data_IF_193498263568
#
_entry.id   IF_193498263568
#
_cell.length_a   1.000
_cell.length_b   1.000
_cell.length_c   1.000
_cell.angle_alpha   90.00
_cell.angle_beta   90.00
_cell.angle_gamma   90.00
#
_symmetry.space_group_name_H-M   'P 1'
#
loop_
_entity.id
_entity.type
_entity.pdbx_description
1 polymer ?
#
# COMPACT_ATOMS: atom_id res chain seq x y z
N UNK A 1 15.37 -4.42 -17.00
CA UNK A 1 14.06 -4.30 -16.52
C UNK A 1 13.93 -5.57 -15.05
N UNK A 2 13.99 -6.27 -15.46
CA UNK A 2 13.99 -8.01 -14.82
C UNK A 2 14.94 -7.72 -13.47
N UNK A 3 16.55 -7.46 -13.83
CA UNK A 3 17.33 -7.27 -12.55
C UNK A 3 16.96 -6.66 -11.39
N UNK A 4 16.44 -5.09 -11.92
CA UNK A 4 15.94 -4.13 -10.98
C UNK A 4 14.84 -4.77 -10.30
N UNK A 5 13.70 -5.07 -11.19
CA UNK A 5 12.40 -6.04 -9.66
C UNK A 5 13.54 -6.85 -8.93
N UNK A 6 14.33 -7.79 -9.68
CA UNK A 6 14.66 -8.98 -8.51
C UNK A 6 16.12 -8.38 -7.23
N UNK A 7 16.44 -6.99 -7.65
CA UNK A 7 16.91 -6.43 -6.87
C UNK A 7 16.20 -5.70 -5.76
N UNK A 8 15.67 -4.89 -5.87
CA UNK A 8 14.28 -4.23 -5.25
C UNK A 8 13.62 -5.07 -4.42
N UNK A 9 13.53 -6.02 -4.37
CA UNK A 9 12.63 -7.68 -4.31
C UNK A 9 13.47 -8.90 -3.20
N UNK A 10 14.87 -8.72 -3.96
CA UNK A 10 15.95 -8.72 -2.73
C UNK A 10 16.21 -7.50 -1.37
N UNK A 11 16.26 -6.48 -1.90
CA UNK A 11 16.71 -5.68 -0.77
C UNK A 11 15.49 -5.89 -0.21
N UNK A 12 14.30 -5.76 -0.37
CA UNK A 12 12.77 -5.63 0.51
C UNK A 12 12.58 -6.91 1.54
N UNK A 13 13.25 -8.05 0.76
CA UNK A 13 13.05 -9.37 2.07
C UNK A 13 14.48 -10.53 2.33
N UNK A 14 15.42 -9.90 1.46
CA UNK A 14 16.75 -10.82 1.89
C UNK A 14 17.72 -9.82 2.82
N UNK A 15 17.43 -8.54 2.54
CA UNK A 15 18.08 -7.95 4.14
C UNK A 15 17.89 -7.93 5.04
N UNK A 16 18.60 -8.86 6.08
CA UNK A 16 18.59 -9.11 7.51
C UNK A 16 17.65 -8.11 8.11
N UNK A 17 17.93 -6.82 8.43
CA UNK A 17 17.00 -6.03 9.57
C UNK A 17 15.62 -5.28 8.17
N UNK A 18 15.53 -5.33 6.67
CA UNK A 18 14.25 -5.61 6.16
C UNK A 18 13.12 -6.30 6.56
N UNK A 19 13.83 -7.74 6.20
CA UNK A 19 13.30 -9.01 6.60
C UNK A 19 12.32 -8.98 8.17
N UNK A 20 13.69 -8.80 8.87
CA UNK A 20 13.22 -8.63 10.11
C UNK A 20 12.21 -7.40 10.96
N UNK A 21 11.54 -6.36 10.09
CA UNK A 21 10.97 -5.42 10.06
C UNK A 21 9.67 -5.53 9.62
N UNK A 22 9.44 -6.48 8.47
CA UNK A 22 8.45 -7.06 7.61
C UNK A 22 7.68 -8.27 8.27
N UNK A 23 8.44 -9.39 8.91
CA UNK A 23 7.95 -10.54 9.59
C UNK A 23 7.51 -9.66 10.86
N UNK A 24 8.55 -8.84 11.92
CA UNK A 24 7.79 -7.64 12.57
C UNK A 24 6.34 -7.25 13.21
N UNK A 25 5.62 -7.17 11.48
CA UNK A 25 4.46 -6.27 11.29
C UNK A 25 3.72 -7.44 11.02
N UNK A 26 4.45 -8.28 9.92
CA UNK A 26 3.18 -9.37 9.86
C UNK A 26 2.81 -9.99 10.92
N UNK A 27 4.15 -10.33 12.08
CA UNK A 27 3.43 -11.19 13.26
C UNK A 27 2.66 -9.91 13.69
N UNK A 28 2.88 -8.85 14.61
CA UNK A 28 2.04 -8.03 15.12
C UNK A 28 0.45 -7.61 14.47
N UNK A 29 0.51 -7.57 13.38
CA UNK A 29 -0.82 -7.33 12.89
C UNK A 29 -1.66 -8.82 13.03
N UNK A 30 -0.85 -10.00 13.08
CA UNK A 30 -1.41 -11.40 12.85
C UNK A 30 -1.92 -11.27 14.56
N UNK A 31 -1.01 -11.29 15.69
CA UNK A 31 -1.67 -11.07 16.89
C UNK A 31 -2.66 -10.13 17.32
N UNK A 32 -2.63 -8.91 16.81
CA UNK A 32 -3.53 -7.91 16.87
C UNK A 32 -4.98 -8.59 16.69
N UNK A 33 -5.37 -9.44 15.42
CA UNK A 33 -6.40 -10.64 15.24
C UNK A 33 -6.76 -11.59 16.18
N UNK A 34 -5.34 -12.15 17.06
CA UNK A 34 -5.55 -13.09 17.71
C UNK A 34 -6.04 -12.87 19.47
N UNK A 35 -5.37 -11.54 19.77
CA UNK A 35 -5.51 -11.89 21.44
C UNK A 35 -6.49 -10.77 21.55
N UNK A 36 -7.30 -9.84 20.97
CA UNK A 36 -8.38 -8.66 21.49
C UNK A 36 -9.57 -9.65 21.29
N UNK A 37 -9.99 -9.81 22.03
CA UNK A 37 -11.66 -9.98 21.69
C UNK A 37 -12.18 -8.46 21.33
N UNK A 38 -11.77 -7.45 21.86
CA UNK A 38 -12.02 -6.02 21.61
C UNK A 38 -11.88 -5.93 19.85
N UNK A 39 -11.05 -6.61 19.34
CA UNK A 39 -10.91 -6.28 18.07
C UNK A 39 -11.56 -8.05 17.12
N UNK A 40 -12.42 -8.13 17.68
CA UNK A 40 -12.72 -9.66 17.15
C UNK A 40 -14.53 -8.51 16.54
N UNK A 41 -15.13 -7.55 17.03
CA UNK A 41 -16.03 -6.60 16.56
C UNK A 41 -15.43 -6.74 14.73
N UNK A 42 -16.77 -5.96 13.98
CA UNK A 42 -16.71 -5.46 12.71
C UNK A 42 -15.65 -3.93 12.59
N UNK A 43 -15.21 -3.41 13.61
CA UNK A 43 -14.43 -2.27 13.86
C UNK A 43 -12.81 -2.46 13.58
N UNK A 44 -12.38 -4.29 14.62
CA UNK A 44 -11.11 -4.99 13.94
C UNK A 44 -10.79 -5.18 13.06
N UNK A 45 -12.21 -5.73 12.01
CA UNK A 45 -11.74 -6.35 10.93
C UNK A 45 -11.99 -4.89 9.90
N UNK A 46 -12.20 -4.09 10.35
CA UNK A 46 -12.27 -2.70 9.14
C UNK A 46 -10.94 -2.10 9.60
N UNK A 47 -9.82 -2.17 10.71
CA UNK A 47 -9.38 -1.69 10.95
C UNK A 47 -8.05 -2.35 9.86
N UNK A 48 -8.11 -3.55 10.48
CA UNK A 48 -6.72 -4.46 9.99
C UNK A 48 -6.84 -4.72 8.35
N UNK A 49 -8.17 -5.09 7.35
CA UNK A 49 -8.09 -5.34 6.36
C UNK A 49 -8.04 -3.76 5.62
N UNK A 50 -8.79 -3.01 5.73
CA UNK A 50 -9.29 -2.11 5.23
C UNK A 50 -7.65 -0.71 5.55
N UNK A 51 -7.24 -1.02 6.80
CA UNK A 51 -6.48 0.15 6.88
C UNK A 51 -4.53 -0.15 6.95
N UNK A 52 -4.74 -1.29 7.75
CA UNK A 52 -3.17 -1.55 8.04
C UNK A 52 -2.77 -2.61 7.12
N UNK A 53 -3.31 -3.47 5.91
CA UNK A 53 -2.71 -4.41 5.10
C UNK A 53 -2.51 -3.49 3.86
N UNK A 54 -3.62 -2.67 3.13
CA UNK A 54 -3.27 -2.02 1.93
C UNK A 54 -2.08 -1.06 2.20
N UNK A 55 -1.87 -0.66 3.66
CA UNK A 55 -0.95 0.69 3.47
C UNK A 55 0.85 -0.19 3.78
N UNK A 56 0.69 -1.19 4.51
CA UNK A 56 1.92 -2.22 4.56
C UNK A 56 2.46 -2.83 3.02
N UNK A 57 1.67 -2.95 1.92
CA UNK A 57 1.86 -3.46 0.67
C UNK A 57 2.62 -1.99 -0.14
N UNK A 58 3.10 -0.56 -0.01
CA UNK A 58 3.25 0.08 -0.04
C UNK A 58 5.00 0.42 0.48
N UNK A 59 5.83 -0.17 1.17
CA UNK A 59 6.45 0.10 2.21
C UNK A 59 7.86 -0.56 1.37
N UNK A 60 7.74 -1.32 0.17
CA UNK A 60 8.81 -1.91 -0.55
C UNK A 60 9.82 -0.81 -0.91
N UNK A 61 9.28 0.32 -1.98
CA UNK A 61 9.47 1.59 -2.18
C UNK A 61 10.44 2.06 -1.08
N UNK A 62 9.99 2.34 0.04
CA UNK A 62 10.34 3.25 1.16
C UNK A 62 11.76 2.13 1.33
N UNK A 63 12.16 0.89 1.26
CA UNK A 63 13.03 -0.22 1.52
C UNK A 63 14.25 0.30 0.65
N UNK A 64 13.70 -0.10 -0.63
CA UNK A 64 14.82 0.48 -1.42
C UNK A 64 15.04 1.44 -2.29
N UNK A 65 14.29 2.73 -1.53
CA UNK A 65 14.66 4.00 -1.42
C UNK A 65 16.18 4.31 -0.87
N UNK A 66 15.84 3.71 0.67
CA UNK A 66 16.63 3.99 1.80
C UNK A 66 17.86 3.20 1.36
N UNK A 67 17.83 2.02 0.21
CA UNK A 67 19.30 1.46 0.56
C UNK A 67 19.95 1.88 -0.72
N UNK A 68 19.08 2.53 -1.89
CA UNK A 68 19.67 3.29 -3.00
C UNK A 68 19.88 4.73 -2.85
N UNK A 69 19.76 5.42 -1.85
CA UNK A 69 20.48 6.63 -1.86
C UNK A 69 21.87 6.12 -0.36
N UNK A 70 21.73 5.10 0.63
CA UNK A 70 22.97 4.77 1.03
C UNK A 70 24.08 4.11 0.39
N UNK A 71 23.55 3.55 -0.87
CA UNK A 71 24.70 3.17 -2.13
C UNK A 71 24.84 3.69 -2.83
N UNK A 72 24.17 5.27 -3.17
CA UNK A 72 24.15 5.98 -4.52
C UNK A 72 24.17 5.34 -5.71
N UNK A 73 23.16 4.42 -5.28
CA UNK A 73 22.78 3.46 -6.94
C UNK A 73 22.18 3.96 -8.00
N UNK A 74 21.47 5.38 -7.41
CA UNK A 74 21.10 5.80 -8.18
C UNK A 74 22.14 6.52 -10.12
N UNK A 75 23.17 6.72 -9.46
CA UNK A 75 24.06 7.22 -9.85
C UNK A 75 24.43 5.62 -11.09
N UNK A 76 24.72 4.92 -10.43
CA UNK A 76 25.20 3.45 -10.41
C UNK A 76 24.02 2.99 -11.73
N UNK A 77 22.84 2.90 -11.70
CA UNK A 77 21.39 2.58 -12.45
C UNK A 77 21.30 3.44 -13.36
N UNK A 78 21.78 4.77 -13.97
CA UNK A 78 22.58 5.80 -14.99
C UNK A 78 23.08 4.79 -16.09
N UNK A 79 24.25 3.90 -15.54
CA UNK A 79 25.02 3.57 -16.09
C UNK A 79 24.52 1.84 -16.89
N UNK A 80 23.55 1.95 -16.49
CA UNK A 80 22.91 0.98 -17.26
C UNK A 80 22.48 1.08 -18.94
N UNK A 81 22.16 0.26 -19.28
CA UNK A 81 21.55 -0.01 -20.95
C UNK A 81 20.20 0.27 -20.74
N UNK A 82 19.55 0.76 -19.73
CA UNK A 82 18.19 1.04 -19.83
C UNK A 82 17.61 2.85 -19.70
N UNK A 83 16.20 2.93 -20.52
CA UNK A 83 15.79 3.77 -20.48
C UNK A 83 14.83 4.46 -18.89
N UNK A 84 15.08 5.65 -18.85
CA UNK A 84 14.44 6.08 -17.43
C UNK A 84 13.44 5.73 -17.27
N UNK A 85 12.24 5.28 -18.33
CA UNK A 85 10.68 5.08 -18.04
C UNK A 85 10.87 3.66 -17.52
N UNK A 86 12.04 2.62 -18.60
CA UNK A 86 11.80 1.52 -17.88
C UNK A 86 12.62 1.23 -16.22
N UNK A 87 13.17 2.29 -16.00
CA UNK A 87 13.72 2.28 -14.07
C UNK A 87 12.59 2.69 -13.55
N UNK A 88 11.97 3.35 -13.80
CA UNK A 88 10.77 4.02 -12.76
C UNK A 88 9.74 2.63 -12.96
N UNK A 89 9.53 2.53 -14.10
CA UNK A 89 8.12 0.98 -14.03
C UNK A 89 9.15 -0.10 -13.58
N UNK A 90 10.20 -0.57 -13.63
CA UNK A 90 10.79 -1.79 -12.93
C UNK A 90 10.36 -1.44 -11.14
N UNK A 91 10.34 -0.64 -10.69
CA UNK A 91 9.98 -0.03 -9.06
C UNK A 91 8.13 0.19 -8.60
N UNK A 92 8.11 0.74 -10.08
CA UNK A 92 6.05 0.39 -9.86
C UNK A 92 5.97 -1.20 -10.20
N UNK A 93 6.24 -1.92 -11.22
CA UNK A 93 6.40 -3.47 -10.93
C UNK A 93 6.50 -4.01 -9.78
N UNK A 94 7.82 -3.84 -9.29
CA UNK A 94 8.04 -4.85 -8.30
C UNK A 94 7.35 -4.09 -7.13
N UNK A 95 6.73 -2.65 -6.92
CA UNK A 95 5.56 -2.55 -5.50
C UNK A 95 4.06 -3.06 -6.15
N UNK A 96 4.21 -3.41 -6.90
CA UNK A 96 2.64 -3.70 -7.59
C UNK A 96 3.02 -5.67 -6.98
N UNK A 97 3.99 -5.99 -7.37
CA UNK A 97 3.70 -7.66 -6.85
C UNK A 97 3.79 -7.80 -5.40
N UNK A 98 4.95 -6.98 -4.50
CA UNK A 98 4.48 -7.07 -3.14
C UNK A 98 2.74 -6.44 -2.70
N UNK A 99 2.30 -5.66 -2.78
CA UNK A 99 1.42 -4.82 -2.96
C UNK A 99 0.07 -5.72 -2.88
N UNK A 100 0.41 -7.07 -4.28
CA UNK A 100 -1.02 -8.04 -4.93
C UNK A 100 -0.73 -9.03 -3.53
N UNK A 101 0.22 -9.20 -3.00
CA UNK A 101 0.97 -10.24 -2.13
C UNK A 101 0.15 -9.61 -1.19
N UNK A 102 0.11 -8.61 -0.60
CA UNK A 102 -0.80 -8.12 0.75
C UNK A 102 -1.77 -8.01 0.92
N UNK A 103 -2.78 -7.88 -0.45
CA UNK A 103 -3.38 -7.85 -0.86
C UNK A 103 -4.25 -9.64 -0.88
N UNK A 104 -3.46 -10.12 -0.94
CA UNK A 104 -4.02 -11.98 -1.01
C UNK A 104 -4.07 -12.45 0.36
N UNK A 105 -2.74 -11.66 1.09
CA UNK A 105 -2.51 -12.08 2.50
C UNK A 105 -3.58 -11.27 3.18
N UNK A 106 -3.93 -10.41 3.13
CA UNK A 106 -5.40 -9.69 3.84
C UNK A 106 -6.88 -10.24 3.46
N UNK A 107 -7.19 -10.70 2.47
CA UNK A 107 -7.85 -11.96 1.89
C UNK A 107 -8.13 -13.06 3.03
N UNK A 108 -6.51 -13.43 3.38
CA UNK A 108 -6.67 -15.09 4.38
C UNK A 108 -7.79 -14.44 5.84
N UNK A 109 -7.53 -12.93 6.07
CA UNK A 109 -8.13 -12.24 7.36
C UNK A 109 -9.67 -12.34 6.96
N UNK A 110 -9.81 -11.78 5.93
CA UNK A 110 -11.46 -11.57 5.92
C UNK A 110 -12.11 -13.09 5.67
N UNK A 111 -11.14 -14.22 5.62
CA UNK A 111 -11.90 -15.45 5.62
C UNK A 111 -11.99 -15.81 7.44
N UNK A 112 -10.57 -15.52 7.93
CA UNK A 112 -11.11 -15.85 9.51
C UNK A 112 -12.07 -14.99 9.98
N UNK A 113 -12.59 -14.13 9.44
CA UNK A 113 -13.38 -12.87 10.47
C UNK A 113 -14.77 -13.71 9.88
N UNK A 114 -15.13 -13.84 8.69
CA UNK A 114 -16.01 -14.81 8.19
C UNK A 114 -16.82 -16.04 8.75
N UNK A 115 -15.46 -16.69 8.43
CA UNK A 115 -15.97 -18.79 8.87
C UNK A 115 -14.84 -19.01 10.70
N UNK A 116 -14.38 -18.09 11.13
CA UNK A 116 -13.25 -18.39 12.13
C UNK A 116 -14.37 -17.77 13.45
N UNK A 117 -14.40 -16.26 13.07
CA UNK A 117 -14.85 -15.82 14.46
C UNK A 117 -16.25 -15.49 13.90
N UNK A 118 -16.90 -15.31 12.39
CA UNK A 118 -18.05 -15.27 12.59
C UNK A 118 -19.01 -13.94 12.56
N UNK A 119 -18.44 -13.06 12.85
CA UNK A 119 -18.26 -11.51 13.32
C UNK A 119 -19.37 -10.93 11.99
N UNK A 120 -18.70 -11.62 10.83
CA UNK A 120 -19.36 -10.68 9.45
C UNK A 120 -19.89 -11.45 8.75
N UNK A 121 -20.79 -11.29 7.76
CA UNK A 121 -21.24 -11.97 6.55
C UNK A 121 -20.07 -11.52 5.51
N UNK A 122 -20.28 -12.85 4.63
CA UNK A 122 -19.46 -13.09 3.10
C UNK A 122 -20.02 -11.89 2.37
N UNK A 123 -21.26 -11.09 2.13
CA UNK A 123 -21.58 -10.32 1.32
C UNK A 123 -21.02 -8.96 2.20
N UNK A 124 -20.72 -8.81 2.92
CA UNK A 124 -20.51 -7.68 4.00
C UNK A 124 -18.92 -7.47 3.90
N UNK A 125 -17.85 -8.48 3.94
CA UNK A 125 -16.74 -8.51 4.10
C UNK A 125 -16.12 -7.91 2.39
N UNK A 126 -16.97 -8.68 1.88
CA UNK A 126 -16.32 -8.23 0.72
C UNK A 126 -15.92 -6.90 -0.36
N UNK A 127 -17.46 -6.44 0.04
CA UNK A 127 -16.98 -5.20 -0.48
C UNK A 127 -16.43 -4.00 0.45
N UNK A 128 -16.18 -4.43 1.67
CA UNK A 128 -15.98 -3.76 2.11
C UNK A 128 -14.00 -4.29 2.33
N UNK A 129 -13.37 -5.22 1.79
CA UNK A 129 -12.48 -5.56 1.45
C UNK A 129 -11.62 -5.36 0.15
N UNK A 130 -12.78 -5.01 -0.62
CA UNK A 130 -12.44 -3.94 -2.32
C UNK A 130 -12.36 -2.69 -1.72
N UNK A 131 -12.96 -2.29 -1.11
CA UNK A 131 -13.04 -0.65 -0.65
C UNK A 131 -11.22 -0.62 0.03
N UNK A 132 -10.43 -1.83 0.64
CA UNK A 132 -9.70 -1.59 1.25
C UNK A 132 -8.65 -1.89 0.22
N UNK A 133 -8.69 -2.78 -0.77
CA UNK A 133 -7.82 -2.78 -1.69
C UNK A 133 -7.67 -1.55 -2.29
N UNK A 134 -8.45 -0.83 -3.21
CA UNK A 134 -8.99 0.68 -3.62
C UNK A 134 -7.95 1.39 -2.78
N UNK A 135 -8.22 1.81 -1.24
CA UNK A 135 -7.67 2.56 -0.39
C UNK A 135 -6.19 1.79 -0.39
N UNK A 136 -5.54 0.88 -0.85
CA UNK A 136 -3.94 0.76 -0.52
C UNK A 136 -3.47 1.16 -1.79
N UNK A 137 -3.83 0.61 -3.45
CA UNK A 137 -3.33 1.50 -4.63
C UNK A 137 -3.63 2.87 -4.57
N UNK A 138 -4.69 3.37 -3.93
CA UNK A 138 -4.33 5.20 -3.63
C UNK A 138 -3.28 5.45 -3.12
N UNK A 139 -3.35 4.89 -1.77
CA UNK A 139 -1.86 5.09 -1.24
C UNK A 139 -0.45 4.66 -1.45
N UNK A 140 -0.35 3.94 -2.71
CA UNK A 140 0.27 3.16 -3.06
C UNK A 140 1.02 4.25 -3.95
N UNK A 141 -0.21 4.66 -4.82
CA UNK A 141 0.37 6.07 -5.95
C UNK A 141 0.66 7.20 -5.18
N UNK A 142 0.08 7.52 -4.03
CA UNK A 142 0.50 9.04 -3.73
C UNK A 142 1.51 8.30 -2.68
N UNK A 143 2.24 7.41 -2.62
CA UNK A 143 3.32 7.32 -1.41
C UNK A 143 4.53 7.29 -2.41
N UNK A 144 4.43 6.56 -4.14
CA UNK A 144 5.28 6.95 -4.95
C UNK A 144 6.08 7.94 -5.47
N UNK A 145 5.08 8.52 -6.16
CA UNK A 145 5.12 9.82 -5.96
C UNK A 145 6.13 10.79 -4.84
N UNK A 146 5.50 10.70 -3.76
CA UNK A 146 6.29 11.35 -2.50
C UNK A 146 7.64 11.09 -2.62
N UNK A 147 8.15 9.55 -2.65
CA UNK A 147 9.40 8.87 -2.78
C UNK A 147 9.81 10.06 -3.72
N UNK A 148 9.81 9.22 -5.18
CA UNK A 148 10.69 9.86 -6.11
C UNK A 148 10.67 11.63 -5.97
N UNK A 149 9.47 12.45 -5.36
CA UNK A 149 10.28 14.02 -5.69
C UNK A 149 11.09 14.29 -4.46
N UNK A 150 10.56 13.58 -3.03
CA UNK A 150 11.26 14.24 -1.96
C UNK A 150 12.46 13.05 -1.20
N UNK A 151 12.67 12.43 -2.02
CA UNK A 151 13.62 11.11 -1.33
C UNK A 151 13.10 10.30 -0.10
N UNK A 152 14.05 9.55 0.49
CA UNK A 152 14.00 8.78 1.64
C UNK A 152 13.20 9.84 2.67
N UNK A 153 14.00 10.47 3.37
CA UNK A 153 14.00 10.97 4.45
C UNK A 153 12.52 11.62 4.20
N UNK A 154 12.21 12.80 3.45
CA UNK A 154 11.09 13.58 3.51
C UNK A 154 10.07 12.65 2.79
N UNK A 155 10.07 11.71 2.27
CA UNK A 155 9.22 10.79 1.44
C UNK A 155 8.85 9.97 2.77
N UNK A 156 9.68 9.57 3.74
CA UNK A 156 8.59 9.02 4.88
C UNK A 156 7.97 9.65 5.64
N UNK A 157 8.52 10.60 6.04
CA UNK A 157 7.45 12.14 6.58
C UNK A 157 6.33 12.12 6.09
N UNK A 158 6.03 12.58 4.85
CA UNK A 158 5.11 12.79 3.95
C UNK A 158 4.34 11.58 4.05
N UNK A 159 4.57 10.02 3.87
CA UNK A 159 3.11 9.11 3.60
C UNK A 159 3.09 8.54 5.31
N UNK A 160 4.00 8.96 6.47
CA UNK A 160 3.19 9.28 7.57
C UNK A 160 2.39 10.05 8.02
N UNK A 161 1.95 11.04 7.44
CA UNK A 161 1.51 12.25 7.66
C UNK A 161 -0.06 11.52 6.30
N UNK A 162 0.47 11.05 5.61
CA UNK A 162 -0.72 10.90 4.34
C UNK A 162 -1.79 9.35 5.38
N UNK A 163 -0.54 8.59 6.14
CA UNK A 163 -1.41 7.30 6.98
C UNK A 163 -2.24 8.12 8.10
N UNK A 164 -1.55 9.11 8.34
CA UNK A 164 -2.81 9.99 9.62
C UNK A 164 -3.58 10.09 9.41
N UNK A 165 -3.47 10.44 8.21
CA UNK A 165 -5.01 11.41 7.60
C UNK A 165 -5.59 10.33 7.11
N UNK A 166 -5.69 8.60 6.84
CA UNK A 166 -6.10 7.73 6.27
C UNK A 166 -6.85 7.62 7.61
N UNK A 167 -6.20 7.06 8.73
CA UNK A 167 -6.91 6.93 10.21
C UNK A 167 -7.72 7.68 10.69
N UNK A 168 -7.49 9.13 10.63
CA UNK A 168 -8.12 10.52 10.81
C UNK A 168 -9.79 9.98 9.80
N UNK A 169 -9.96 9.96 8.77
CA UNK A 169 -11.00 9.79 7.35
C UNK A 169 -11.23 8.38 8.04
N UNK A 170 -10.80 7.05 8.72
CA UNK A 170 -11.35 5.95 8.60
C UNK A 170 -12.21 5.83 10.35
N UNK A 171 -11.68 7.21 11.26
CA UNK A 171 -12.45 7.65 12.50
C UNK A 171 -13.71 7.91 12.52
N UNK A 172 -13.53 9.04 11.84
CA UNK A 172 -14.47 9.93 11.20
C UNK A 172 -16.14 9.18 10.36
N UNK A 173 -15.47 8.40 9.87
CA UNK A 173 -16.53 7.67 8.85
C UNK A 173 -17.12 6.65 10.06
N UNK A 174 -16.38 6.08 10.85
CA UNK A 174 -16.85 5.05 11.97
C UNK A 174 -17.85 5.76 12.97
N UNK A 175 -17.39 7.37 13.05
CA UNK A 175 -18.36 8.14 14.14
C UNK A 175 -19.35 8.50 13.07
N UNK A 176 -20.06 8.43 12.16
CA UNK A 176 -21.06 8.76 11.18
C UNK A 176 -21.32 10.15 10.70
N UNK A 177 -19.86 10.82 11.16
CA UNK A 177 -20.32 12.24 10.38
C UNK A 177 -19.90 12.68 9.30
N UNK A 178 -20.98 12.73 8.96
CA UNK A 178 -21.22 13.13 6.78
C UNK A 178 -21.10 12.45 6.33
N UNK A 179 -21.56 10.98 6.55
CA UNK A 179 -21.15 10.08 5.38
C UNK A 179 -22.57 8.80 5.23
N UNK A 180 -24.00 9.79 5.58
CA UNK A 180 -24.83 8.87 5.38
C UNK A 180 -25.49 9.26 4.06
N UNK A 181 -25.68 10.40 3.45
CA UNK A 181 -26.10 10.51 2.46
C UNK A 181 -25.21 10.37 1.28
N UNK A 182 -23.90 9.61 1.42
CA UNK A 182 -23.19 8.93 0.21
C UNK A 182 -23.52 7.12 0.41
N UNK A 183 -23.87 6.93 1.50
CA UNK A 183 -24.04 5.58 1.75
C UNK A 183 -25.51 4.83 1.26
N UNK A 184 -26.49 5.86 0.67
CA UNK A 184 -27.25 5.64 0.12
C UNK A 184 -27.01 5.35 -1.79
N UNK A 185 -25.87 5.21 -2.25
CA UNK A 185 -25.76 4.84 -3.62
C UNK A 185 -25.51 2.98 -3.57
N UNK A 186 -26.10 2.37 -4.01
CA UNK A 186 -25.53 0.86 -4.26
C UNK A 186 -24.38 0.61 -4.63
N UNK A 187 -24.05 0.03 -3.72
CA UNK A 187 -22.21 -0.63 -2.82
C UNK A 187 -21.46 -0.93 -4.37
N UNK A 188 -22.43 -1.85 -5.07
CA UNK A 188 -21.27 -1.74 -6.69
C UNK A 188 -21.09 -1.06 -7.65
N UNK A 189 -21.94 0.44 -7.33
CA UNK A 189 -21.29 1.44 -8.26
C UNK A 189 -20.20 1.81 -7.54
N UNK A 190 -20.32 2.32 -6.30
CA UNK A 190 -19.06 2.78 -5.74
C UNK A 190 -18.04 2.00 -5.88
N UNK A 191 -17.94 1.33 -5.63
CA UNK A 191 -16.97 0.03 -5.87
C UNK A 191 -16.11 -0.32 -7.31
N UNK A 192 -17.13 -0.29 -8.25
CA UNK A 192 -16.42 -0.20 -9.53
C UNK A 192 -15.90 1.74 -9.92
N UNK A 193 -16.48 2.36 -9.73
CA UNK A 193 -15.88 3.80 -9.73
C UNK A 193 -14.84 3.92 -9.14
N UNK A 194 -14.68 3.93 -7.65
CA UNK A 194 -13.13 3.63 -7.07
C UNK A 194 -12.45 3.09 -7.43
N UNK A 195 -12.66 1.84 -8.31
CA UNK A 195 -11.51 1.38 -9.07
C UNK A 195 -10.94 1.82 -10.23
N UNK A 196 -12.10 2.21 -10.91
CA UNK A 196 -11.69 3.46 -12.14
C UNK A 196 -10.55 4.82 -11.63
N UNK A 197 -11.18 5.23 -10.15
CA UNK A 197 -10.47 5.84 -10.14
C UNK A 197 -8.91 5.89 -9.39
N UNK A 198 -8.52 4.29 -9.00
CA UNK A 198 -7.68 4.40 -8.16
C UNK A 198 -6.38 3.85 -9.37
N UNK A 199 -6.93 3.17 -10.39
CA UNK A 199 -6.23 2.86 -11.90
C UNK A 199 -5.73 4.21 -12.28
N UNK A 200 -6.68 5.15 -12.75
CA UNK A 200 -6.55 6.72 -13.35
C UNK A 200 -5.51 7.73 -12.53
N UNK A 201 -5.37 7.15 -11.08
CA UNK A 201 -4.21 7.60 -10.50
C UNK A 201 -3.37 6.92 -10.09
N UNK A 202 -3.19 5.85 -10.44
CA UNK A 202 -1.95 5.19 -10.72
C UNK A 202 -1.19 5.53 -11.96
N UNK A 203 -1.98 5.58 -13.29
CA UNK A 203 -1.42 6.00 -13.86
C UNK A 203 -0.68 7.64 -13.92
N UNK A 204 -1.68 8.32 -13.26
CA UNK A 204 -0.88 9.72 -13.35
C UNK A 204 0.63 9.65 -12.03
N UNK A 205 0.47 8.82 -11.44
CA UNK A 205 1.19 8.65 -10.24
C UNK A 205 2.40 8.32 -11.06
N UNK A 206 2.22 7.07 -12.05
CA UNK A 206 3.86 6.85 -13.01
C UNK A 206 4.27 7.44 -13.56
N UNK A 207 3.49 8.58 -14.31
CA UNK A 207 3.67 9.36 -15.13
C UNK A 207 4.44 11.28 -14.74
N UNK A 208 3.75 11.22 -13.44
CA UNK A 208 4.38 12.21 -12.61
C UNK A 208 5.56 11.96 -11.94
N UNK A 209 6.14 10.29 -11.65
CA UNK A 209 7.53 9.74 -10.55
C UNK A 209 8.10 9.96 -12.34
N UNK A 210 8.16 9.58 -13.23
CA UNK A 210 9.10 9.77 -14.16
C UNK A 210 9.02 10.98 -14.28
N UNK A 211 8.71 11.82 -14.88
CA UNK A 211 8.83 13.10 -15.06
C UNK A 211 9.54 14.04 -14.02
N UNK A 212 9.17 13.56 -12.82
CA UNK A 212 10.69 14.04 -11.69
C UNK A 212 11.69 13.51 -11.47
N UNK A 213 11.76 12.09 -12.02
CA UNK A 213 13.14 11.08 -12.22
C UNK A 213 13.57 11.55 -13.17
N UNK A 214 13.24 12.02 -14.59
CA UNK A 214 13.57 12.42 -15.49
C UNK A 214 14.42 14.10 -14.99
N UNK A 215 13.56 14.79 -14.99
CA UNK A 215 14.22 16.25 -14.23
C UNK A 215 15.26 16.04 -13.17
N UNK A 216 15.56 15.07 -12.15
CA UNK A 216 16.31 15.14 -11.12
C UNK A 216 17.43 14.12 -11.62
N UNK A 217 17.77 14.05 -13.17
CA UNK A 217 18.54 13.12 -13.57
C UNK A 217 19.19 13.35 -15.03
N UNK A 218 18.61 14.54 -15.54
CA UNK A 218 18.98 15.34 -16.20
C UNK A 218 20.58 16.44 -16.39
#
# INVERSE_FOLDING_TARGET
MRGIILKDLYEGFCIKKNLINWLASMIFTSALTAISEFMRGAYGFLLIVVLLFPVMGSTLLQMTVEQDEKAEFDRIQLTYPLSKSEIVLSKYLGGLIVQGGMTLYSFVFVLIYVYGYRTITLEDALPTWGIGVVGGVIYFAVSYVAYFWLGNLKGVIFTFLAMVGLVIAFLLSVFNIGLEEIMQVEKSIWISGCLVMAAVLMVISYFLSLKIYTKKHS
#
